data_IF_993946122832
#
_entry.id   IF_993946122832
#
_cell.length_a   1.000
_cell.length_b   1.000
_cell.length_c   1.000
_cell.angle_alpha   90.00
_cell.angle_beta   90.00
_cell.angle_gamma   90.00
#
_symmetry.space_group_name_H-M   'P 1'
#
loop_
_entity.id
_entity.type
_entity.pdbx_description
1 polymer ?
#
# COMPACT_ATOMS: atom_id res chain seq x y z
N UNK A 1 13.43 1.65 -16.85
CA UNK A 1 12.86 1.92 -15.94
C UNK A 1 14.68 2.58 -14.93
N UNK A 2 14.22 3.70 -14.10
CA UNK A 2 15.83 4.12 -13.37
C UNK A 2 15.18 3.16 -12.15
N UNK A 3 16.21 2.86 -10.95
CA UNK A 3 15.95 2.57 -9.76
C UNK A 3 15.01 3.74 -8.95
N UNK A 4 15.00 5.62 -9.42
CA UNK A 4 14.34 6.09 -8.63
C UNK A 4 12.89 5.47 -9.31
N UNK A 5 12.43 5.14 -10.20
CA UNK A 5 11.13 4.80 -10.78
C UNK A 5 10.60 3.78 -10.07
N UNK A 6 11.33 3.09 -10.00
CA UNK A 6 10.97 1.60 -9.39
C UNK A 6 10.71 1.41 -7.93
N UNK A 7 11.34 2.26 -7.06
CA UNK A 7 11.22 2.60 -6.15
C UNK A 7 9.86 3.45 -5.65
N UNK A 8 9.39 3.94 -6.81
CA UNK A 8 8.10 5.24 -6.56
C UNK A 8 7.15 3.80 -6.39
N UNK A 9 7.19 2.94 -7.85
CA UNK A 9 5.76 2.35 -8.41
C UNK A 9 6.13 1.25 -6.82
N UNK A 10 7.11 0.34 -6.36
CA UNK A 10 6.88 -0.15 -5.18
C UNK A 10 5.98 0.53 -3.90
N UNK A 11 6.59 1.71 -3.53
CA UNK A 11 5.92 2.84 -2.97
C UNK A 11 4.77 2.75 -2.66
N UNK A 12 4.19 2.81 -4.29
CA UNK A 12 2.53 3.03 -4.21
C UNK A 12 1.68 2.01 -4.24
N UNK A 13 2.91 0.45 -4.48
CA UNK A 13 2.05 -0.68 -4.55
C UNK A 13 2.01 -0.79 -2.62
N UNK A 14 2.97 -0.48 -1.93
CA UNK A 14 2.82 -0.84 -0.47
C UNK A 14 1.89 -0.06 0.03
N UNK A 15 1.35 1.31 -0.06
CA UNK A 15 0.64 2.15 0.08
C UNK A 15 -0.94 1.79 -0.29
N UNK A 16 -1.04 1.25 -1.28
CA UNK A 16 -2.57 0.32 -1.33
C UNK A 16 -2.53 -0.90 -0.44
N UNK A 17 -1.81 -2.07 -0.23
CA UNK A 17 -1.70 -2.99 0.71
C UNK A 17 -2.09 -2.53 1.99
N UNK A 18 -0.95 -1.65 2.03
CA UNK A 18 -1.59 -0.96 3.76
C UNK A 18 -3.11 -0.37 3.89
N UNK A 19 -3.81 0.25 3.13
CA UNK A 19 -4.73 0.84 2.89
C UNK A 19 -5.88 -0.07 3.10
N UNK A 20 -6.12 -1.19 2.22
CA UNK A 20 -6.38 -2.21 2.36
C UNK A 20 -6.65 -3.31 3.57
N UNK A 21 -5.19 -3.16 4.32
CA UNK A 21 -5.92 -4.08 5.30
C UNK A 21 -6.20 -3.15 6.87
N UNK A 22 -5.95 -1.81 6.93
CA UNK A 22 -6.28 -1.00 7.37
C UNK A 22 -7.88 -0.40 7.37
N UNK A 23 -8.45 -0.82 6.12
CA UNK A 23 -9.95 -0.73 5.74
C UNK A 23 -10.57 -2.05 6.55
N UNK A 24 -9.59 -3.24 5.98
CA UNK A 24 -10.00 -4.34 6.63
C UNK A 24 -10.31 -4.75 8.70
N UNK A 25 -9.14 -4.15 8.86
CA UNK A 25 -9.32 -4.07 10.28
C UNK A 25 -10.28 -3.43 10.95
N UNK A 26 -10.57 -2.12 10.31
CA UNK A 26 -11.47 -1.03 10.49
C UNK A 26 -13.04 -1.71 10.40
N UNK A 27 -12.90 -2.36 9.33
CA UNK A 27 -14.12 -3.03 9.44
C UNK A 27 -14.94 -4.17 10.32
N UNK A 28 -13.70 -5.19 10.30
CA UNK A 28 -13.88 -5.94 11.18
C UNK A 28 -13.81 -5.70 12.83
N UNK A 29 -13.47 -4.36 12.92
CA UNK A 29 -13.58 -4.14 14.62
C UNK A 29 -14.31 -3.30 15.01
N UNK A 30 -15.11 -3.62 16.03
CA UNK A 30 -16.17 -3.19 16.72
C UNK A 30 -16.30 -2.42 18.17
#
# INVERSE_FOLDING_TARGET
MSDYELLTVVLMIFEIIVSILIAYINHTKK
#
